data_IF_341723054105
#
_entry.id   IF_341723054105
#
_cell.length_a   1.000
_cell.length_b   1.000
_cell.length_c   1.000
_cell.angle_alpha   90.00
_cell.angle_beta   90.00
_cell.angle_gamma   90.00
#
_symmetry.space_group_name_H-M   'P 1'
#
loop_
_entity.id
_entity.type
_entity.pdbx_description
1 polymer ?
#
# COMPACT_ATOMS: atom_id res chain seq x y z
N UNK A 1 25.94 -8.22 -48.10
CA UNK A 1 27.10 -8.50 -47.23
C UNK A 1 27.04 -6.61 -46.58
N UNK A 2 26.08 -6.24 -46.02
CA UNK A 2 25.96 -4.78 -45.17
C UNK A 2 26.47 -4.60 -43.98
N UNK A 3 27.82 -3.98 -44.29
CA UNK A 3 28.43 -3.61 -43.16
C UNK A 3 27.91 -3.55 -42.13
N UNK A 4 28.15 -4.62 -40.68
CA UNK A 4 28.12 -4.65 -39.26
C UNK A 4 29.06 -2.93 -38.81
N UNK A 5 28.42 -2.12 -38.85
CA UNK A 5 29.08 -0.72 -38.63
C UNK A 5 29.11 -0.52 -36.95
N UNK A 6 30.10 -0.38 -35.85
CA UNK A 6 29.97 -1.29 -35.21
C UNK A 6 29.70 0.58 -34.20
N UNK A 7 29.98 1.77 -34.64
CA UNK A 7 29.73 3.00 -34.27
C UNK A 7 28.23 3.07 -34.12
N UNK A 8 27.64 2.59 -35.06
CA UNK A 8 26.18 2.32 -35.10
C UNK A 8 25.22 1.58 -33.89
N UNK A 9 26.06 0.42 -33.80
CA UNK A 9 25.93 -0.50 -32.57
C UNK A 9 25.57 0.06 -30.83
N UNK A 10 27.24 0.91 -30.98
CA UNK A 10 27.35 1.54 -29.60
C UNK A 10 27.02 3.16 -29.53
N UNK A 11 26.43 3.82 -30.62
CA UNK A 11 25.34 4.54 -30.46
C UNK A 11 24.07 4.30 -29.91
N UNK A 12 23.31 3.10 -30.44
CA UNK A 12 21.98 2.35 -29.92
C UNK A 12 22.25 2.07 -28.05
N UNK A 13 23.78 1.79 -28.25
CA UNK A 13 23.72 0.84 -26.90
C UNK A 13 23.75 2.45 -25.50
N UNK A 14 24.44 3.23 -25.86
CA UNK A 14 24.60 4.44 -25.11
C UNK A 14 23.10 5.40 -24.99
N UNK A 15 22.54 5.36 -26.08
CA UNK A 15 21.02 6.53 -26.02
C UNK A 15 19.91 5.14 -24.90
N UNK A 16 20.23 3.62 -25.12
CA UNK A 16 19.50 2.91 -24.56
C UNK A 16 20.43 3.08 -22.81
N UNK A 17 21.24 3.10 -22.61
CA UNK A 17 22.04 3.26 -21.07
C UNK A 17 21.64 4.92 -20.75
N UNK A 18 21.50 5.64 -21.70
CA UNK A 18 21.35 6.81 -21.04
C UNK A 18 19.28 7.10 -20.91
N UNK A 19 18.82 6.40 -21.06
CA UNK A 19 17.53 5.98 -20.73
C UNK A 19 16.86 5.20 -19.44
N UNK A 20 18.14 4.92 -18.78
CA UNK A 20 18.04 3.78 -17.84
C UNK A 20 18.06 4.04 -16.71
N UNK A 21 18.96 5.52 -16.52
CA UNK A 21 19.42 5.91 -15.86
C UNK A 21 18.85 7.09 -14.08
N UNK A 22 17.75 7.67 -14.66
CA UNK A 22 16.96 8.90 -13.74
C UNK A 22 16.00 8.73 -13.52
N UNK A 23 14.82 8.00 -13.67
CA UNK A 23 13.26 7.86 -13.71
C UNK A 23 13.17 7.53 -12.44
N UNK A 24 14.26 6.95 -11.93
CA UNK A 24 13.81 5.80 -10.21
C UNK A 24 13.28 6.41 -9.10
N UNK A 25 14.01 7.72 -8.64
CA UNK A 25 13.38 8.02 -7.29
C UNK A 25 12.12 8.42 -7.25
N UNK A 26 12.09 9.44 -8.25
CA UNK A 26 10.60 10.19 -7.85
C UNK A 26 9.39 9.12 -7.84
N UNK A 27 9.96 8.13 -8.52
CA UNK A 27 8.30 7.21 -8.87
C UNK A 27 8.24 6.38 -7.45
N UNK A 28 9.32 6.13 -6.56
CA UNK A 28 9.27 4.97 -6.08
C UNK A 28 8.65 5.80 -4.39
N UNK A 29 8.68 7.33 -4.32
CA UNK A 29 8.17 7.85 -2.99
C UNK A 29 6.99 7.22 -3.12
N UNK A 30 6.17 7.75 -3.54
CA UNK A 30 4.54 7.41 -3.26
C UNK A 30 4.52 5.60 -2.52
N UNK A 31 4.98 4.36 -3.51
CA UNK A 31 5.23 3.32 -3.22
C UNK A 31 5.41 3.26 -1.66
N UNK A 32 6.31 4.10 -1.44
CA UNK A 32 7.38 3.68 -0.10
C UNK A 32 6.48 4.00 0.96
N UNK A 33 5.59 5.24 0.79
CA UNK A 33 4.82 5.81 1.49
C UNK A 33 3.44 5.39 1.92
N UNK A 34 3.12 4.44 0.89
CA UNK A 34 1.83 3.14 1.12
C UNK A 34 2.18 1.88 1.54
N UNK A 35 3.74 2.07 1.04
CA UNK A 35 4.21 0.42 2.48
C UNK A 35 3.90 0.85 3.80
N UNK A 36 4.75 1.85 4.14
CA UNK A 36 4.68 2.27 5.16
C UNK A 36 3.74 2.68 5.81
N UNK A 37 2.67 3.40 5.53
CA UNK A 37 1.33 3.79 6.40
C UNK A 37 0.75 2.30 6.35
N UNK A 38 0.75 1.41 5.44
CA UNK A 38 0.04 0.02 6.07
C UNK A 38 0.94 -1.02 6.68
N UNK A 39 2.27 -1.06 7.19
CA UNK A 39 2.95 -1.19 8.09
C UNK A 39 2.90 -0.54 9.38
N UNK A 40 2.60 0.26 9.66
CA UNK A 40 2.30 1.33 10.64
C UNK A 40 0.47 0.88 11.40
N UNK A 41 -0.16 0.80 10.09
CA UNK A 41 -1.75 0.30 10.49
C UNK A 41 -1.67 -1.55 11.05
N UNK A 42 -0.65 -2.28 10.18
CA UNK A 42 -0.49 -3.35 11.33
C UNK A 42 -0.09 -3.26 12.69
N UNK A 43 1.23 -2.57 13.15
CA UNK A 43 1.74 -2.02 14.09
C UNK A 43 0.61 -1.36 14.93
N UNK A 44 0.16 -1.16 14.63
CA UNK A 44 -1.29 -0.83 15.87
C UNK A 44 -2.37 -1.62 15.66
N UNK A 45 -2.50 -2.38 14.76
CA UNK A 45 -3.59 -3.45 15.77
C UNK A 45 -3.13 -4.23 16.38
N UNK A 46 -1.95 -5.02 15.71
CA UNK A 46 -0.46 -5.99 16.67
C UNK A 46 -0.43 -5.77 18.20
N UNK A 47 -1.00 -4.29 18.12
CA UNK A 47 -0.03 -2.79 19.50
C UNK A 47 -1.34 -3.40 20.48
N UNK A 48 -2.61 -2.95 19.81
CA UNK A 48 -3.71 -3.05 20.25
C UNK A 48 -4.01 -4.45 20.87
N UNK A 49 -3.92 -5.57 19.92
CA UNK A 49 -4.47 -6.70 21.30
C UNK A 49 -3.34 -7.26 21.72
N UNK A 50 -2.17 -6.55 21.43
CA UNK A 50 -0.83 -7.08 22.92
C UNK A 50 -1.49 -6.61 24.33
N UNK A 51 -1.73 -4.89 24.27
CA UNK A 51 -1.82 -4.33 25.35
C UNK A 51 -3.12 -4.52 26.46
N UNK A 52 -4.25 -4.50 25.61
CA UNK A 52 -5.94 -4.60 25.60
C UNK A 52 -6.26 -6.40 25.51
N UNK A 53 -5.84 -7.06 24.90
CA UNK A 53 -6.02 -8.45 25.15
C UNK A 53 -7.52 -8.65 25.40
N UNK A 54 -8.54 -8.14 24.25
CA UNK A 54 -10.00 -8.61 25.15
C UNK A 54 -10.34 -9.05 23.32
N UNK A 55 -11.40 -9.90 23.73
CA UNK A 55 -11.67 -10.64 22.51
C UNK A 55 -12.39 -9.66 21.08
N UNK A 56 -13.31 -8.54 21.49
CA UNK A 56 -13.28 -7.68 20.52
C UNK A 56 -12.30 -6.95 19.84
N UNK A 57 -11.45 -6.52 20.41
CA UNK A 57 -10.31 -6.09 19.76
C UNK A 57 -9.48 -7.04 18.87
N UNK A 58 -9.47 -8.44 19.39
CA UNK A 58 -8.34 -9.53 18.87
C UNK A 58 -9.14 -9.74 17.20
N UNK A 59 -10.96 -9.80 17.23
CA UNK A 59 -11.48 -9.90 16.10
C UNK A 59 -11.51 -9.02 15.43
N UNK A 60 -11.71 -7.68 16.06
CA UNK A 60 -11.27 -6.48 15.00
C UNK A 60 -10.32 -5.97 14.62
N UNK A 61 -8.96 -6.66 15.34
CA UNK A 61 -7.60 -6.16 14.91
C UNK A 61 -7.52 -7.09 13.57
N UNK A 62 -8.22 -8.70 13.74
CA UNK A 62 -7.87 -9.34 12.90
C UNK A 62 -8.10 -9.18 11.26
N UNK A 63 -10.04 -9.07 11.09
CA UNK A 63 -10.54 -8.47 10.17
C UNK A 63 -9.72 -6.97 9.34
N UNK A 64 -9.50 -5.97 10.13
CA UNK A 64 -8.62 -4.90 10.00
C UNK A 64 -7.13 -5.56 9.10
N UNK A 65 -6.48 -6.14 9.85
CA UNK A 65 -5.02 -6.47 9.43
C UNK A 65 -5.45 -7.25 8.06
N UNK A 66 -6.43 -8.28 8.38
CA UNK A 66 -6.76 -8.97 6.64
C UNK A 66 -7.21 -8.56 5.85
N UNK A 67 -7.84 -7.49 5.81
CA UNK A 67 -8.04 -6.39 4.71
C UNK A 67 -7.11 -5.33 4.39
N UNK A 68 -6.00 -5.40 4.95
CA UNK A 68 -4.77 -4.80 4.66
C UNK A 68 -3.88 -5.36 4.43
N UNK A 69 -3.62 -6.46 4.68
CA UNK A 69 -2.38 -7.32 3.51
C UNK A 69 -3.60 -7.99 2.75
N UNK A 70 -4.79 -7.83 2.37
CA UNK A 70 -5.58 -8.17 1.31
C UNK A 70 -5.00 -7.36 0.20
N UNK A 71 -5.56 -5.74 0.65
CA UNK A 71 -5.46 -4.63 0.04
C UNK A 71 -3.60 -4.48 -0.71
N UNK A 72 -2.52 -4.31 0.33
CA UNK A 72 -1.31 -4.29 -0.36
C UNK A 72 -1.21 -6.30 -1.80
N UNK A 73 -1.73 -7.05 -1.03
CA UNK A 73 -1.41 -7.89 -2.26
C UNK A 73 -1.99 -8.27 -3.28
N UNK A 74 -2.87 -6.82 -3.50
CA UNK A 74 -3.32 -6.66 -4.83
C UNK A 74 -2.79 -5.31 -5.44
N UNK A 75 -2.63 -4.64 -4.46
CA UNK A 75 -1.76 -4.12 -4.84
C UNK A 75 -0.51 -4.04 -5.77
N UNK A 76 0.32 -4.72 -5.06
CA UNK A 76 1.79 -5.47 -5.68
C UNK A 76 1.86 -5.74 -7.01
N UNK A 77 0.55 -6.63 -7.88
CA UNK A 77 0.80 -6.24 -8.80
C UNK A 77 0.51 -5.42 -9.98
N UNK A 78 -0.28 -4.62 -9.58
CA UNK A 78 -0.77 -2.93 -9.67
C UNK A 78 0.42 -2.04 -9.98
N UNK A 79 1.82 -2.02 -8.95
CA UNK A 79 2.58 -1.13 -9.36
C UNK A 79 2.62 -0.57 -10.13
N UNK A 80 2.88 -1.37 -11.26
CA UNK A 80 3.58 -1.02 -12.49
C UNK A 80 2.74 -0.33 -13.21
N UNK A 81 1.26 -0.18 -13.02
CA UNK A 81 0.01 0.10 -13.42
C UNK A 81 0.13 1.43 -12.29
N UNK A 82 -0.10 1.68 -11.48
CA UNK A 82 0.16 2.73 -10.42
C UNK A 82 1.42 3.25 -10.76
N UNK A 83 2.14 3.02 -11.01
CA UNK A 83 3.45 4.34 -11.58
C UNK A 83 3.45 5.00 -12.77
N UNK A 84 2.85 4.14 -13.98
CA UNK A 84 3.20 4.29 -15.15
C UNK A 84 1.77 5.07 -15.97
N UNK A 85 0.52 5.00 -15.26
CA UNK A 85 -0.67 5.24 -15.23
C UNK A 85 -1.74 5.26 -14.15
N UNK A 86 -1.40 6.50 -13.28
CA UNK A 86 -1.61 6.50 -11.77
C UNK A 86 -3.30 6.64 -12.28
N UNK A 87 -4.09 7.56 -13.55
CA UNK A 87 -5.11 7.66 -13.49
C UNK A 87 -6.47 6.18 -13.68
N UNK A 88 -5.80 5.55 -15.05
CA UNK A 88 -6.08 3.87 -15.19
C UNK A 88 -6.28 3.32 -14.05
N UNK A 89 -5.22 3.00 -12.87
CA UNK A 89 -5.61 2.49 -11.77
C UNK A 89 -6.21 3.12 -10.90
N UNK A 90 -6.74 4.11 -10.65
CA UNK A 90 -7.48 5.13 -10.01
C UNK A 90 -8.78 4.28 -10.23
N UNK A 91 -8.92 4.18 -11.81
CA UNK A 91 -9.98 3.97 -12.40
C UNK A 91 -10.65 2.76 -12.09
N UNK A 92 -9.77 2.00 -12.05
CA UNK A 92 -9.54 0.17 -11.87
C UNK A 92 -10.26 0.18 -10.17
N UNK A 93 -9.80 0.56 -9.14
CA UNK A 93 -9.98 1.10 -7.63
C UNK A 93 -10.97 1.50 -7.56
N UNK A 94 -11.97 2.58 -8.81
CA UNK A 94 -12.58 2.99 -7.97
C UNK A 94 -14.13 2.20 -8.81
N UNK A 95 -14.02 0.74 -9.09
CA UNK A 95 -14.93 -0.31 -9.65
C UNK A 95 -15.90 -0.13 -7.97
N UNK A 96 -17.31 0.00 -8.35
CA UNK A 96 -18.50 0.40 -7.43
C UNK A 96 -18.59 -0.65 -6.47
N UNK A 97 -17.99 -1.94 -6.38
CA UNK A 97 -17.58 -3.05 -5.40
C UNK A 97 -16.50 -2.77 -4.30
N UNK A 98 -15.16 -2.01 -4.97
CA UNK A 98 -14.14 -1.60 -4.24
C UNK A 98 -14.11 -0.78 -3.68
N UNK A 99 -14.91 0.50 -4.30
CA UNK A 99 -15.24 1.40 -3.52
C UNK A 99 -15.93 1.37 -2.18
N UNK A 100 -17.35 0.61 -2.31
CA UNK A 100 -18.13 0.13 -1.26
C UNK A 100 -17.34 -0.20 0.28
N UNK A 101 -16.70 -1.76 -0.72
CA UNK A 101 -15.74 -2.44 0.37
C UNK A 101 -14.50 -0.90 1.16
N UNK A 102 -13.95 -0.47 0.53
CA UNK A 102 -13.05 0.31 1.48
C UNK A 102 -13.89 0.77 2.19
N UNK A 103 -15.02 1.56 1.49
CA UNK A 103 -15.31 2.61 2.56
C UNK A 103 -15.87 1.96 4.08
N UNK A 104 -16.65 0.64 3.69
CA UNK A 104 -17.16 -0.23 4.87
C UNK A 104 -15.91 -0.31 5.97
N UNK A 105 -14.88 -0.76 5.20
CA UNK A 105 -13.61 -0.95 6.14
C UNK A 105 -13.06 0.25 6.70
N UNK A 106 -13.15 1.36 6.43
CA UNK A 106 -12.91 2.72 6.26
C UNK A 106 -13.17 3.31 8.07
N UNK A 107 -14.92 2.61 7.56
CA UNK A 107 -15.81 3.04 8.98
C UNK A 107 -15.34 1.81 9.94
N UNK A 108 -15.36 0.52 9.48
CA UNK A 108 -14.93 -0.18 10.84
C UNK A 108 -13.30 0.20 11.52
N UNK A 109 -12.77 0.57 10.46
CA UNK A 109 -11.26 1.46 11.44
C UNK A 109 -11.39 2.26 12.47
N UNK A 110 -12.42 3.32 12.15
CA UNK A 110 -12.76 4.68 12.81
C UNK A 110 -13.39 3.99 14.03
N UNK A 111 -14.15 2.74 13.90
CA UNK A 111 -15.11 2.42 15.07
C UNK A 111 -14.37 1.46 16.13
N UNK A 112 -12.94 0.56 15.42
CA UNK A 112 -11.60 0.17 16.27
C UNK A 112 -11.19 1.17 16.70
N UNK A 113 -10.84 1.97 15.98
CA UNK A 113 -9.50 3.24 16.67
C UNK A 113 -10.49 3.86 17.97
N UNK A 114 -11.61 4.28 17.87
CA UNK A 114 -12.65 4.97 18.65
C UNK A 114 -12.74 3.76 20.29
N UNK A 115 -13.22 2.32 19.71
CA UNK A 115 -13.51 1.23 21.08
C UNK A 115 -11.90 0.85 21.61
N UNK A 116 -10.62 1.50 21.21
CA UNK A 116 -9.18 1.34 21.65
C UNK A 116 -9.11 1.99 22.24
N UNK A 117 -9.22 3.54 22.13
CA UNK A 117 -8.96 4.85 23.07
C UNK A 117 -10.28 4.75 24.29
N UNK A 118 -11.63 4.35 24.15
CA UNK A 118 -12.08 4.34 25.22
C UNK A 118 -11.70 3.31 26.00
N UNK A 119 -11.47 2.03 25.69
CA UNK A 119 -10.97 1.17 26.22
C UNK A 119 -9.61 1.47 27.13
N UNK A 120 -8.12 1.93 26.62
CA UNK A 120 -7.44 2.32 27.00
C UNK A 120 -7.91 3.38 28.42
N UNK A 121 -8.85 4.26 28.09
CA UNK A 121 -9.35 5.55 29.11
C UNK A 121 -9.53 4.84 30.61
N UNK A 122 -10.28 3.82 30.15
CA UNK A 122 -10.98 3.16 31.09
C UNK A 122 -10.41 2.30 31.99
N UNK A 123 -9.37 1.63 31.52
CA UNK A 123 -8.22 0.57 32.16
C UNK A 123 -7.05 1.79 32.43
N UNK A 124 -6.47 2.48 32.26
CA UNK A 124 -5.62 3.56 33.28
C UNK A 124 -6.33 4.86 34.01
N UNK A 125 -7.72 5.30 34.11
CA UNK A 125 -8.45 5.86 34.75
C UNK A 125 -8.90 4.65 36.13
N UNK A 126 -8.54 3.55 35.95
CA UNK A 126 -8.71 2.67 37.32
C UNK A 126 -7.43 2.39 38.03
#
# INVERSE_FOLDING_TARGET
>A
MAADNPKMMEEIKNEVGKKGGKTSSVFALPIIIIIMLSLIELGYYFFAVYILNDNIIVVGASVLAGFNIYSLIKFFPKIKMFINRPLDYLKEKSEPFENIMNAIMAILEILFCLYVIIKIILEFNL
#
